data_IF_620096321281
#
_entry.id   IF_620096321281
#
_cell.length_a   1.000
_cell.length_b   1.000
_cell.length_c   1.000
_cell.angle_alpha   90.00
_cell.angle_beta   90.00
_cell.angle_gamma   90.00
#
_symmetry.space_group_name_H-M   'P 1'
#
loop_
_entity.id
_entity.type
_entity.pdbx_description
1 polymer ?
#
# COMPACT_ATOMS: atom_id res chain seq x y z
N UNK A 1 -87.03 -7.39 -49.28
CA UNK A 1 -86.98 -7.07 -47.69
C UNK A 1 -85.36 -7.50 -47.56
N UNK A 2 -84.93 -6.14 -46.79
CA UNK A 2 -83.61 -6.17 -45.52
C UNK A 2 -84.88 -7.29 -44.50
N UNK A 3 -84.14 -7.18 -43.07
CA UNK A 3 -82.45 -7.49 -43.03
C UNK A 3 -81.81 -8.95 -43.41
N UNK A 4 -80.85 -9.23 -42.40
CA UNK A 4 -80.29 -8.80 -41.34
C UNK A 4 -78.88 -9.53 -41.31
N UNK A 5 -78.44 -9.69 -39.47
CA UNK A 5 -76.62 -9.54 -39.47
C UNK A 5 -76.31 -11.06 -39.23
N UNK A 6 -74.95 -11.53 -38.76
CA UNK A 6 -74.18 -12.18 -37.85
C UNK A 6 -72.89 -12.87 -38.68
N UNK A 7 -71.78 -13.06 -37.85
CA UNK A 7 -71.28 -12.36 -36.91
C UNK A 7 -69.79 -12.94 -36.90
N UNK A 8 -68.82 -11.87 -36.26
CA UNK A 8 -67.40 -11.86 -36.50
C UNK A 8 -66.51 -13.32 -36.21
N UNK A 9 -65.98 -13.53 -36.74
CA UNK A 9 -65.15 -14.63 -36.37
C UNK A 9 -63.47 -14.39 -36.70
N UNK A 10 -62.95 -12.97 -35.46
CA UNK A 10 -61.25 -12.87 -35.53
C UNK A 10 -60.75 -13.91 -34.73
N UNK A 11 -59.53 -14.42 -35.05
CA UNK A 11 -58.72 -15.80 -34.79
C UNK A 11 -57.87 -14.59 -34.03
N UNK A 12 -57.70 -14.56 -33.02
CA UNK A 12 -56.87 -13.62 -32.08
C UNK A 12 -55.38 -15.16 -32.29
N UNK A 13 -54.41 -14.45 -33.20
CA UNK A 13 -52.86 -15.31 -32.74
C UNK A 13 -52.51 -14.69 -31.55
N UNK A 14 -52.25 -15.30 -30.64
CA UNK A 14 -51.74 -15.42 -29.65
C UNK A 14 -50.21 -15.67 -29.58
N UNK A 15 -49.01 -14.26 -29.82
CA UNK A 15 -47.58 -14.26 -29.82
C UNK A 15 -47.18 -14.63 -28.51
N UNK A 16 -46.78 -15.62 -28.46
CA UNK A 16 -46.41 -16.21 -26.86
C UNK A 16 -44.51 -15.48 -27.40
N UNK A 17 -44.64 -14.39 -26.52
CA UNK A 17 -43.23 -13.71 -26.01
C UNK A 17 -42.95 -15.18 -24.89
N UNK A 18 -41.75 -15.87 -25.59
CA UNK A 18 -40.64 -16.54 -24.50
C UNK A 18 -40.05 -15.42 -24.26
N UNK A 19 -40.16 -14.97 -22.95
CA UNK A 19 -39.21 -13.84 -23.08
C UNK A 19 -37.99 -14.96 -21.82
N UNK A 20 -36.75 -15.00 -23.01
CA UNK A 20 -35.62 -15.34 -22.64
C UNK A 20 -34.58 -14.02 -22.20
N UNK A 21 -34.82 -13.98 -20.63
CA UNK A 21 -33.77 -13.02 -19.83
C UNK A 21 -32.84 -13.19 -21.03
N UNK A 22 -32.27 -12.13 -21.56
CA UNK A 22 -31.03 -12.51 -21.81
C UNK A 22 -29.86 -12.00 -20.35
N UNK A 23 -29.44 -12.77 -19.62
CA UNK A 23 -28.61 -12.86 -18.66
C UNK A 23 -27.35 -12.16 -19.59
N UNK A 24 -27.30 -10.67 -19.14
CA UNK A 24 -26.25 -10.31 -19.61
C UNK A 24 -25.07 -10.29 -18.78
N UNK A 25 -24.16 -10.78 -19.10
CA UNK A 25 -23.24 -11.36 -18.16
C UNK A 25 -22.60 -9.81 -17.69
N UNK A 26 -22.73 -10.02 -16.51
CA UNK A 26 -22.06 -8.82 -15.85
C UNK A 26 -20.88 -8.65 -16.15
N UNK A 27 -19.89 -7.48 -16.82
CA UNK A 27 -18.80 -7.02 -17.16
C UNK A 27 -17.59 -7.66 -16.26
N UNK A 28 -16.59 -8.29 -17.25
CA UNK A 28 -15.64 -8.91 -16.22
C UNK A 28 -15.24 -7.90 -15.43
N UNK A 29 -14.76 -7.78 -14.42
CA UNK A 29 -14.09 -6.73 -13.31
C UNK A 29 -12.81 -6.97 -14.19
N UNK A 30 -12.45 -5.64 -14.40
CA UNK A 30 -10.99 -4.96 -14.58
C UNK A 30 -9.91 -5.72 -13.30
N UNK A 31 -9.04 -7.01 -13.97
CA UNK A 31 -8.42 -7.56 -12.86
C UNK A 31 -6.72 -6.60 -12.67
N UNK A 32 -6.73 -6.28 -11.69
CA UNK A 32 -5.28 -5.63 -11.25
C UNK A 32 -4.27 -7.75 -10.69
N UNK A 33 -3.54 -7.80 -11.90
CA UNK A 33 -2.10 -8.72 -11.75
C UNK A 33 -1.31 -8.12 -11.66
N UNK A 34 -0.37 -8.66 -10.08
CA UNK A 34 0.66 -8.74 -9.67
C UNK A 34 2.09 -9.58 -10.45
N UNK A 35 2.72 -9.35 -11.67
CA UNK A 35 3.55 -10.19 -12.23
C UNK A 35 4.61 -10.31 -11.21
N UNK A 36 4.35 -11.55 -10.42
CA UNK A 36 5.74 -11.93 -9.92
C UNK A 36 6.89 -13.10 -10.34
N UNK A 37 6.69 -13.44 -11.49
CA UNK A 37 7.83 -14.26 -12.59
C UNK A 37 7.46 -14.09 -14.28
N UNK A 38 8.69 -13.81 -14.98
CA UNK A 38 8.77 -13.80 -16.00
C UNK A 38 9.59 -14.87 -16.58
N UNK A 39 9.36 -15.54 -17.33
CA UNK A 39 9.92 -16.96 -18.51
C UNK A 39 11.43 -16.56 -19.05
N UNK A 40 12.58 -16.78 -18.61
CA UNK A 40 14.03 -16.49 -19.56
C UNK A 40 14.11 -16.77 -20.81
N UNK A 41 12.81 -16.98 -21.28
CA UNK A 41 13.02 -17.85 -23.00
C UNK A 41 11.47 -17.87 -23.09
N UNK A 42 11.54 -17.91 -24.31
CA UNK A 42 10.22 -18.21 -25.13
C UNK A 42 9.70 -19.56 -25.81
N UNK A 43 10.21 -20.75 -24.67
CA UNK A 43 9.83 -21.69 -24.54
C UNK A 43 8.30 -22.46 -24.41
N UNK A 44 7.57 -21.28 -23.97
CA UNK A 44 6.30 -21.12 -24.21
C UNK A 44 5.75 -19.79 -24.64
N UNK A 45 5.00 -19.48 -25.50
CA UNK A 45 4.59 -18.52 -25.55
C UNK A 45 3.44 -18.03 -24.16
N UNK A 46 2.33 -18.51 -24.69
CA UNK A 46 1.83 -18.32 -23.34
C UNK A 46 2.08 -17.89 -22.01
N UNK A 47 1.68 -16.51 -21.30
CA UNK A 47 2.23 -15.94 -20.46
C UNK A 47 3.28 -15.06 -20.68
N UNK A 48 3.96 -14.40 -19.39
CA UNK A 48 5.02 -13.35 -19.49
C UNK A 48 6.28 -14.09 -19.59
N UNK A 49 6.95 -13.72 -20.76
CA UNK A 49 8.49 -14.32 -21.34
C UNK A 49 9.34 -13.33 -21.69
N UNK A 50 10.57 -13.60 -21.84
CA UNK A 50 11.33 -12.75 -22.59
C UNK A 50 11.51 -13.50 -24.16
N UNK A 51 11.46 -12.61 -24.92
CA UNK A 51 11.36 -12.83 -26.60
C UNK A 51 12.87 -13.00 -27.20
N UNK A 52 13.55 -12.57 -26.34
CA UNK A 52 14.87 -12.66 -26.96
C UNK A 52 15.31 -13.71 -26.43
N UNK A 53 16.53 -15.07 -26.73
CA UNK A 53 16.67 -15.98 -26.48
C UNK A 53 18.35 -15.46 -26.53
N UNK A 54 18.09 -14.83 -25.25
CA UNK A 54 19.63 -14.22 -24.74
C UNK A 54 20.62 -15.45 -23.67
N UNK A 55 21.59 -15.40 -23.54
CA UNK A 55 22.60 -16.30 -23.06
C UNK A 55 22.27 -16.45 -21.30
N UNK A 56 21.79 -15.26 -20.63
CA UNK A 56 21.43 -15.17 -19.56
C UNK A 56 20.13 -14.27 -19.95
N UNK A 57 19.23 -13.85 -18.70
CA UNK A 57 17.81 -13.17 -19.20
C UNK A 57 18.61 -11.55 -18.75
N UNK A 58 17.76 -10.98 -20.15
CA UNK A 58 18.31 -9.31 -20.07
C UNK A 58 17.05 -8.39 -19.66
N UNK A 59 16.61 -8.77 -18.39
CA UNK A 59 15.90 -8.32 -16.87
C UNK A 59 16.06 -8.40 -15.55
N UNK A 60 15.27 -8.13 -15.09
CA UNK A 60 14.80 -8.27 -13.61
C UNK A 60 13.86 -7.77 -13.11
N UNK A 61 13.23 -8.19 -11.97
CA UNK A 61 11.86 -7.72 -11.79
C UNK A 61 12.52 -7.34 -9.90
N UNK A 62 12.28 -6.27 -9.87
CA UNK A 62 12.61 -5.31 -8.09
C UNK A 62 11.27 -4.99 -7.66
N UNK A 63 11.18 -4.39 -6.97
CA UNK A 63 9.98 -4.06 -6.29
C UNK A 63 9.11 -2.64 -6.33
N UNK A 64 10.00 -2.79 -7.15
CA UNK A 64 9.22 -0.80 -7.64
C UNK A 64 9.12 -1.40 -9.37
N UNK A 65 9.68 -2.38 -10.32
CA UNK A 65 8.90 -2.95 -11.28
C UNK A 65 9.97 -3.85 -12.04
N UNK A 66 9.73 -4.10 -13.50
CA UNK A 66 10.57 -4.70 -14.15
C UNK A 66 11.54 -3.75 -15.42
N UNK A 67 13.22 -4.22 -14.24
CA UNK A 67 13.92 -3.34 -15.10
C UNK A 67 14.68 -4.43 -16.13
N UNK A 68 14.97 -3.90 -17.25
CA UNK A 68 15.49 -4.65 -18.65
C UNK A 68 15.92 -4.31 -19.77
N UNK A 69 16.58 -4.66 -20.58
CA UNK A 69 17.27 -4.46 -21.68
C UNK A 69 19.31 -4.24 -20.98
N UNK A 70 19.26 -3.93 -20.20
CA UNK A 70 20.54 -4.18 -19.60
C UNK A 70 21.77 -5.36 -20.29
N UNK A 71 23.07 -4.91 -20.14
CA UNK A 71 24.00 -5.85 -21.14
C UNK A 71 23.36 -6.31 -22.70
N UNK A 72 22.22 -6.56 -22.86
CA UNK A 72 21.54 -6.92 -23.78
C UNK A 72 20.40 -6.36 -24.32
N UNK A 73 19.90 -6.74 -25.70
CA UNK A 73 18.39 -6.12 -25.77
C UNK A 73 17.22 -7.45 -25.29
N UNK A 74 16.10 -6.58 -24.35
CA UNK A 74 15.15 -7.69 -24.01
C UNK A 74 13.83 -6.73 -24.69
N UNK A 75 13.13 -8.10 -24.65
CA UNK A 75 11.51 -7.93 -25.34
C UNK A 75 10.71 -8.88 -24.38
N UNK A 76 9.70 -8.03 -23.36
CA UNK A 76 9.24 -8.71 -22.51
C UNK A 76 7.97 -8.94 -22.94
N UNK A 77 6.99 -9.94 -23.26
CA UNK A 77 5.65 -10.29 -23.90
C UNK A 77 4.65 -10.70 -22.51
N UNK A 78 3.69 -11.08 -22.60
CA UNK A 78 2.68 -11.45 -22.35
C UNK A 78 1.70 -12.33 -23.86
N UNK A 79 2.28 -13.22 -23.90
CA UNK A 79 1.57 -14.09 -24.92
C UNK A 79 -0.06 -14.98 -24.42
N UNK A 80 -0.66 -14.53 -24.96
CA UNK A 80 -2.56 -14.99 -24.69
C UNK A 80 -2.66 -16.47 -25.50
N UNK A 81 -1.84 -17.27 -26.23
CA UNK A 81 -2.36 -17.97 -27.07
C UNK A 81 -1.10 -19.07 -26.90
N UNK A 82 -1.31 -20.29 -26.64
CA UNK A 82 0.13 -21.28 -26.78
C UNK A 82 1.20 -21.21 -27.82
N UNK A 83 2.39 -22.02 -27.74
CA UNK A 83 3.09 -22.15 -28.30
C UNK A 83 2.75 -22.21 -29.95
N UNK A 84 2.57 -22.07 -30.98
CA UNK A 84 1.87 -22.05 -32.72
C UNK A 84 0.67 -22.27 -32.31
N UNK A 85 0.16 -21.93 -31.62
CA UNK A 85 -1.53 -21.08 -32.48
C UNK A 85 -1.19 -20.12 -32.73
N UNK A 86 -2.75 -19.68 -33.62
CA UNK A 86 -2.74 -18.54 -34.82
C UNK A 86 -2.89 -17.41 -34.30
N UNK A 87 -2.92 -16.87 -32.75
CA UNK A 87 -3.42 -16.07 -31.71
C UNK A 87 -5.04 -15.87 -32.34
N UNK A 88 -5.36 -14.56 -31.20
CA UNK A 88 -7.00 -14.11 -31.66
C UNK A 88 -7.34 -13.70 -32.64
N UNK A 89 -8.30 -13.96 -33.45
CA UNK A 89 -8.92 -13.26 -34.16
C UNK A 89 -9.52 -11.70 -33.85
N UNK A 90 -9.11 -10.74 -34.74
CA UNK A 90 -9.31 -9.28 -34.33
C UNK A 90 -9.77 -8.31 -35.58
N UNK A 91 -10.66 -7.54 -35.65
CA UNK A 91 -10.42 -6.29 -36.51
C UNK A 91 -9.70 -5.24 -36.54
N UNK A 92 -9.06 -4.52 -37.51
CA UNK A 92 -8.06 -3.05 -37.36
C UNK A 92 -8.89 -2.63 -36.12
N UNK A 93 -10.52 -2.19 -35.64
CA UNK A 93 -11.09 -1.43 -34.95
C UNK A 93 -11.33 -1.93 -33.60
N UNK A 94 -10.72 -3.42 -33.40
CA UNK A 94 -10.87 -3.54 -32.25
C UNK A 94 -9.31 -3.31 -31.86
N UNK A 95 -8.68 -4.15 -32.58
CA UNK A 95 -7.09 -3.97 -32.36
C UNK A 95 -6.67 -2.73 -31.92
N UNK A 96 -7.08 -1.56 -32.83
CA UNK A 96 -6.87 -0.09 -32.66
C UNK A 96 -7.46 0.18 -30.87
N UNK A 97 -8.24 -0.12 -31.16
CA UNK A 97 -9.04 0.03 -29.58
C UNK A 97 -8.66 -0.31 -28.29
N UNK A 98 -8.10 -1.45 -28.36
CA UNK A 98 -6.81 -2.10 -27.38
C UNK A 98 -5.91 -1.59 -27.32
N UNK A 99 -5.09 -1.35 -28.35
CA UNK A 99 -3.41 -0.44 -28.47
C UNK A 99 -3.86 0.97 -28.02
N UNK A 100 -4.86 1.99 -28.51
CA UNK A 100 -5.71 3.78 -28.20
C UNK A 100 -5.86 3.66 -26.50
N UNK A 101 -6.68 2.25 -26.33
CA UNK A 101 -6.49 2.19 -24.37
C UNK A 101 -5.53 1.75 -23.57
N UNK A 102 -4.19 1.01 -24.34
CA UNK A 102 -3.47 0.82 -23.59
C UNK A 102 -2.78 2.31 -22.71
N UNK A 103 -2.16 1.73 -21.62
CA UNK A 103 -1.02 2.63 -21.10
C UNK A 103 0.32 1.50 -20.22
N UNK A 104 1.45 2.29 -20.09
CA UNK A 104 2.34 1.79 -19.81
C UNK A 104 3.46 2.84 -18.94
N UNK A 105 3.31 2.55 -17.77
CA UNK A 105 3.52 3.43 -16.35
C UNK A 105 5.40 2.60 -16.35
N UNK A 106 6.11 4.04 -17.29
CA UNK A 106 7.94 3.60 -17.81
C UNK A 106 8.56 4.58 -16.28
N UNK A 107 9.28 3.60 -15.45
CA UNK A 107 10.15 4.00 -14.38
C UNK A 107 11.33 4.85 -14.61
N UNK A 108 11.83 4.15 -15.38
CA UNK A 108 13.12 4.48 -16.35
C UNK A 108 13.27 4.08 -17.65
N UNK A 109 14.82 4.79 -18.25
CA UNK A 109 14.82 4.59 -19.30
C UNK A 109 13.51 5.11 -20.59
N UNK A 110 14.01 4.64 -21.22
CA UNK A 110 13.02 4.58 -22.66
C UNK A 110 12.89 3.19 -23.32
N UNK A 111 11.27 2.85 -23.35
CA UNK A 111 10.45 1.61 -23.70
C UNK A 111 9.69 1.65 -24.93
N UNK A 112 9.95 0.87 -25.80
CA UNK A 112 9.00 0.42 -26.83
C UNK A 112 7.74 -0.52 -26.49
N UNK A 113 6.87 0.16 -26.48
CA UNK A 113 5.48 -0.73 -26.02
C UNK A 113 5.73 -1.47 -27.29
N UNK A 114 4.77 -3.06 -27.53
CA UNK A 114 4.69 -3.67 -28.37
C UNK A 114 3.30 -4.63 -28.81
N UNK A 115 3.04 -4.78 -29.84
CA UNK A 115 1.78 -6.17 -29.94
C UNK A 115 2.35 -6.99 -30.92
N UNK A 116 2.73 -8.40 -30.79
CA UNK A 116 2.48 -9.29 -31.23
C UNK A 116 1.34 -9.12 -32.48
N UNK A 117 1.34 -9.43 -33.69
CA UNK A 117 0.45 -9.39 -35.12
C UNK A 117 0.76 -10.52 -36.23
N UNK A 118 -0.50 -11.51 -36.50
CA UNK A 118 -0.22 -12.39 -37.87
C UNK A 118 -1.28 -11.94 -38.66
N UNK A 119 -1.02 -12.26 -39.86
CA UNK A 119 -2.14 -12.54 -40.77
C UNK A 119 -1.86 -13.42 -41.95
N UNK A 120 -2.65 -13.57 -42.90
CA UNK A 120 -2.51 -14.81 -43.62
C UNK A 120 -1.19 -14.71 -44.15
N UNK A 121 -0.42 -13.34 -44.69
CA UNK A 121 0.48 -13.04 -45.31
C UNK A 121 2.02 -13.34 -44.54
N UNK A 122 2.00 -13.36 -43.38
CA UNK A 122 2.73 -13.03 -42.34
C UNK A 122 2.70 -12.95 -40.76
N UNK A 123 3.87 -12.95 -40.13
CA UNK A 123 3.60 -12.19 -38.42
C UNK A 123 5.11 -11.17 -37.99
N UNK A 124 4.76 -10.46 -37.17
CA UNK A 124 6.23 -9.21 -36.85
C UNK A 124 5.32 -8.93 -35.60
N UNK A 125 6.24 -7.79 -34.94
CA UNK A 125 5.81 -7.51 -33.92
C UNK A 125 5.95 -5.45 -34.30
N UNK A 126 4.48 -5.03 -34.20
CA UNK A 126 4.08 -3.51 -33.94
C UNK A 126 4.92 -3.17 -33.16
N UNK A 127 5.55 -1.43 -33.05
CA UNK A 127 6.00 -0.88 -31.72
C UNK A 127 5.76 0.63 -32.48
N UNK A 128 5.63 1.59 -31.80
CA UNK A 128 5.85 3.30 -31.51
C UNK A 128 7.45 3.52 -32.52
N UNK A 129 7.31 4.63 -33.17
CA UNK A 129 8.35 5.20 -34.10
C UNK A 129 9.52 5.39 -32.78
N UNK A 130 8.65 6.33 -32.34
CA UNK A 130 9.42 7.14 -30.49
C UNK A 130 8.78 6.38 -29.45
N UNK A 131 10.04 5.88 -28.91
CA UNK A 131 10.03 5.18 -27.67
C UNK A 131 9.24 5.84 -26.65
N UNK A 132 8.66 5.25 -25.68
CA UNK A 132 8.03 6.27 -24.57
C UNK A 132 9.42 6.47 -23.28
N UNK A 133 9.29 7.51 -22.70
CA UNK A 133 10.19 7.64 -21.64
C UNK A 133 9.46 7.65 -20.34
N UNK A 134 10.17 8.19 -19.44
CA UNK A 134 9.51 8.19 -17.92
C UNK A 134 8.36 8.46 -18.26
N UNK A 135 7.06 8.02 -17.29
CA UNK A 135 6.30 8.26 -17.00
C UNK A 135 5.10 7.46 -17.37
N UNK A 136 3.69 8.27 -16.90
CA UNK A 136 2.55 7.53 -18.43
C UNK A 136 2.43 7.82 -19.65
N UNK A 137 2.31 6.10 -20.17
CA UNK A 137 2.11 6.74 -21.94
C UNK A 137 1.14 6.05 -22.48
N UNK A 138 -0.04 6.28 -23.17
CA UNK A 138 -0.64 5.67 -23.94
C UNK A 138 -0.26 6.16 -25.50
N UNK A 139 -0.73 5.08 -26.19
CA UNK A 139 -0.59 5.25 -27.32
C UNK A 139 -1.85 5.86 -28.19
N UNK A 140 -1.57 6.23 -29.52
CA UNK A 140 -2.71 7.27 -29.89
C UNK A 140 -3.11 6.28 -31.48
N UNK A 141 -3.85 6.20 -32.09
CA UNK A 141 -4.31 5.79 -33.49
C UNK A 141 -3.95 6.65 -34.78
N UNK A 142 -3.09 8.13 -34.11
CA UNK A 142 -2.44 9.02 -34.82
C UNK A 142 -1.23 8.75 -34.85
N UNK A 143 -0.26 8.02 -33.93
CA UNK A 143 1.34 7.70 -33.65
C UNK A 143 1.70 7.08 -34.91
N UNK A 144 3.07 7.62 -35.21
CA UNK A 144 3.61 6.79 -36.13
C UNK A 144 4.45 5.83 -35.74
N UNK A 145 3.61 4.06 -35.86
CA UNK A 145 3.94 3.08 -35.24
C UNK A 145 4.59 2.21 -36.37
N UNK A 146 5.57 0.95 -36.09
CA UNK A 146 6.01 0.14 -37.76
C UNK A 146 6.04 -1.32 -36.86
N UNK A 147 5.84 -2.19 -38.29
CA UNK A 147 6.21 -3.45 -37.82
C UNK A 147 7.80 -3.87 -38.23
N UNK A 148 8.36 -4.94 -37.06
CA UNK A 148 9.61 -5.29 -36.92
C UNK A 148 10.11 -6.57 -38.21
N UNK A 149 8.92 -6.98 -39.23
CA UNK A 149 8.60 -7.46 -40.24
C UNK A 149 7.62 -7.10 -41.38
N UNK A 150 8.23 -7.62 -42.74
CA UNK A 150 7.10 -7.04 -43.99
C UNK A 150 6.23 -8.21 -43.73
N UNK A 151 4.74 -7.67 -43.71
CA UNK A 151 3.53 -8.50 -43.46
C UNK A 151 2.96 -7.86 -44.73
N UNK A 152 2.59 -8.77 -45.61
CA UNK A 152 1.85 -8.48 -46.96
C UNK A 152 2.57 -7.48 -47.41
N UNK A 153 2.07 -5.83 -47.59
CA UNK A 153 1.94 -5.04 -48.35
C UNK A 153 2.67 -4.26 -47.22
N UNK A 154 2.63 -4.30 -45.75
CA UNK A 154 3.20 -3.76 -44.96
C UNK A 154 4.75 -4.11 -44.63
N UNK A 155 5.40 -2.85 -44.89
CA UNK A 155 7.04 -3.08 -45.05
C UNK A 155 7.85 -2.40 -43.87
N UNK A 156 8.33 -3.39 -42.99
CA UNK A 156 9.46 -3.33 -42.02
C UNK A 156 10.33 -2.32 -41.89
N UNK A 157 10.22 -1.55 -40.70
CA UNK A 157 10.54 -0.49 -39.92
C UNK A 157 10.43 0.65 -41.15
N UNK A 158 9.30 1.06 -41.96
CA UNK A 158 8.80 1.76 -42.23
C UNK A 158 7.51 2.79 -41.59
N UNK A 159 8.10 3.75 -41.38
CA UNK A 159 7.04 4.67 -40.33
C UNK A 159 5.65 4.88 -41.00
N UNK A 160 4.61 4.33 -40.34
CA UNK A 160 3.04 4.32 -40.94
C UNK A 160 2.27 4.85 -39.45
N UNK A 161 1.52 5.36 -39.84
CA UNK A 161 0.41 6.43 -38.94
C UNK A 161 -0.45 4.90 -38.70
N UNK A 162 -0.89 4.60 -37.00
CA UNK A 162 -1.59 3.24 -36.63
C UNK A 162 -2.62 2.82 -37.39
N UNK A 163 -3.69 3.71 -37.15
CA UNK A 163 -4.90 3.35 -38.19
C UNK A 163 -4.54 2.95 -38.97
N UNK A 164 -3.77 3.14 -40.14
CA UNK A 164 -3.32 3.00 -41.62
C UNK A 164 -2.52 1.73 -41.41
N UNK A 165 -1.30 1.29 -40.74
CA UNK A 165 -1.24 0.13 -40.62
C UNK A 165 -1.76 -0.92 -40.35
N UNK A 166 -3.26 -0.93 -39.17
CA UNK A 166 -3.97 -1.60 -38.67
C UNK A 166 -5.00 -1.92 -39.96
N UNK A 167 -5.30 -1.04 -40.46
CA UNK A 167 -6.13 -1.39 -41.97
C UNK A 167 -5.51 -2.12 -43.06
N UNK A 168 -3.79 -2.00 -43.12
CA UNK A 168 -3.26 -2.69 -44.49
C UNK A 168 -3.40 -4.21 -43.74
N UNK A 169 -3.01 -4.46 -42.32
CA UNK A 169 -2.85 -5.62 -42.01
C UNK A 169 -4.48 -6.54 -42.17
N UNK A 170 -5.43 -5.57 -41.86
CA UNK A 170 -6.63 -6.71 -41.96
C UNK A 170 -6.98 -6.65 -43.69
N UNK A 171 -6.18 -5.86 -44.85
CA UNK A 171 -6.22 -5.64 -46.09
C UNK A 171 -5.70 -7.11 -46.46
N UNK A 172 -4.87 -7.86 -45.72
CA UNK A 172 -3.92 -8.98 -46.13
C UNK A 172 -5.02 -10.30 -45.21
N UNK A 173 -5.39 -9.82 -44.78
CA UNK A 173 -6.51 -11.02 -44.24
C UNK A 173 -6.30 -12.17 -42.53
N UNK A 174 -7.37 -12.22 -41.63
CA UNK A 174 -7.35 -13.04 -40.84
C UNK A 174 -6.51 -12.54 -39.83
N UNK A 175 -6.75 -11.22 -39.47
CA UNK A 175 -5.87 -10.48 -39.07
C UNK A 175 -5.92 -11.10 -37.55
N UNK A 176 -5.13 -10.88 -36.81
CA UNK A 176 -4.88 -11.55 -35.06
C UNK A 176 -3.59 -11.13 -34.31
N UNK A 177 -3.45 -11.26 -33.24
CA UNK A 177 -2.85 -10.28 -32.41
C UNK A 177 -2.36 -11.78 -31.50
N UNK A 178 -0.94 -12.21 -31.19
CA UNK A 178 -0.94 -13.25 -30.10
C UNK A 178 -0.52 -12.47 -28.84
N UNK A 179 0.06 -11.63 -28.80
CA UNK A 179 0.60 -10.72 -27.26
C UNK A 179 1.13 -9.55 -27.50
N UNK A 180 1.13 -9.00 -25.74
CA UNK A 180 1.60 -7.22 -25.84
C UNK A 180 2.73 -7.44 -25.11
N UNK A 181 3.35 -6.69 -24.92
CA UNK A 181 4.09 -6.21 -24.16
C UNK A 181 5.35 -4.72 -24.36
N UNK A 182 6.67 -4.88 -24.21
CA UNK A 182 7.47 -3.60 -23.91
C UNK A 182 8.70 -4.29 -24.04
N UNK A 183 10.21 -2.92 -24.95
CA UNK A 183 11.36 -3.30 -25.15
C UNK A 183 11.62 -2.40 -25.18
N UNK A 184 13.06 -3.11 -24.71
CA UNK A 184 14.01 -1.77 -24.01
C UNK A 184 15.50 -2.48 -25.14
N UNK A 185 16.37 -1.67 -25.76
CA UNK A 185 17.48 -1.65 -26.15
C UNK A 185 18.79 -1.74 -25.07
N UNK A 186 19.61 -2.55 -25.77
CA UNK A 186 21.26 -2.85 -24.98
C UNK A 186 22.07 -1.07 -24.57
N UNK A 187 21.03 -0.21 -25.71
CA UNK A 187 21.95 1.31 -25.25
C UNK A 187 21.46 1.71 -24.62
N UNK A 188 19.95 1.66 -24.52
CA UNK A 188 19.07 2.46 -23.58
C UNK A 188 18.38 1.38 -22.71
N UNK A 189 18.96 0.93 -21.44
CA UNK A 189 18.13 0.36 -20.80
C UNK A 189 16.50 0.94 -20.00
N UNK A 190 15.79 0.32 -20.01
CA UNK A 190 14.30 0.47 -19.61
C UNK A 190 13.69 0.03 -18.26
N UNK A 191 12.84 0.40 -17.38
CA UNK A 191 12.33 0.29 -16.75
C UNK A 191 10.30 0.78 -16.57
N UNK A 192 10.00 -0.67 -16.24
CA UNK A 192 8.40 -0.44 -16.18
C UNK A 192 7.63 -0.62 -14.70
N UNK A 193 6.73 0.07 -14.36
CA UNK A 193 5.92 -0.19 -13.16
C UNK A 193 4.74 -1.12 -13.53
N UNK A 194 3.52 -1.09 -14.51
CA UNK A 194 2.89 -1.06 -15.32
C UNK A 194 2.76 -0.95 -16.45
N UNK A 195 2.11 -2.44 -17.30
CA UNK A 195 1.02 -2.30 -18.43
C UNK A 195 -0.52 -2.60 -18.35
N UNK A 196 -1.61 -1.33 -18.25
CA UNK A 196 -2.83 -2.15 -18.83
C UNK A 196 -3.06 -2.45 -20.30
N UNK A 197 -4.02 -3.54 -20.50
CA UNK A 197 -4.18 -3.68 -21.90
C UNK A 197 -5.64 -4.42 -21.87
N UNK A 198 -6.35 -3.49 -22.11
CA UNK A 198 -8.03 -3.63 -22.63
C UNK A 198 -8.46 -3.44 -21.35
N UNK A 199 -9.39 -4.18 -20.27
CA UNK A 199 -9.49 -3.93 -18.79
C UNK A 199 -8.46 -4.33 -17.85
N UNK A 200 -7.50 -4.91 -18.17
CA UNK A 200 -6.96 -5.74 -16.93
C UNK A 200 -5.60 -4.71 -17.17
N UNK A 201 -4.97 -4.74 -16.31
CA UNK A 201 -3.81 -3.98 -15.50
C UNK A 201 -2.73 -4.85 -14.72
N UNK A 202 -1.90 -5.06 -15.45
CA UNK A 202 -0.61 -5.78 -14.82
C UNK A 202 0.18 -5.02 -14.60
N UNK A 203 0.87 -5.19 -13.17
CA UNK A 203 1.97 -4.49 -11.79
C UNK A 203 2.83 -5.38 -12.00
N UNK A 204 4.10 -4.59 -12.26
CA UNK A 204 5.42 -5.40 -12.14
C UNK A 204 5.89 -5.48 -10.76
N UNK A 205 5.38 -4.28 -10.12
CA UNK A 205 5.70 -3.76 -8.46
C UNK A 205 5.43 -4.88 -7.73
N UNK A 206 5.67 -5.47 -6.54
CA UNK A 206 5.51 -6.61 -5.37
C UNK A 206 4.40 -6.00 -5.25
N UNK A 207 3.22 -6.98 -4.61
CA UNK A 207 2.17 -6.73 -4.33
C UNK A 207 2.27 -6.34 -2.49
N UNK A 208 2.25 -5.44 -2.32
CA UNK A 208 2.52 -5.10 -0.14
C UNK A 208 0.83 -5.21 0.24
N UNK A 209 0.57 -6.41 0.98
CA UNK A 209 -0.37 -6.40 1.81
C UNK A 209 -0.70 -5.68 3.09
N UNK A 210 -1.04 -4.50 3.16
CA UNK A 210 -1.16 -3.45 4.16
C UNK A 210 -2.16 -4.21 5.64
N UNK A 211 -1.32 -3.96 7.03
CA UNK A 211 -1.27 -4.35 8.14
C UNK A 211 -2.39 -3.46 8.52
N UNK A 212 -3.45 -3.60 8.87
CA UNK A 212 -4.29 -2.88 9.59
C UNK A 212 -3.97 -2.54 10.92
N UNK A 213 -4.39 -0.96 11.60
CA UNK A 213 -4.01 -1.16 12.88
C UNK A 213 -5.75 -1.64 13.33
N UNK A 214 -5.64 -2.29 14.34
CA UNK A 214 -6.31 -3.45 15.10
C UNK A 214 -6.47 -2.48 16.82
N UNK A 215 -5.51 -2.52 17.15
CA UNK A 215 -5.18 -1.84 18.49
C UNK A 215 -4.74 -0.12 18.85
N UNK A 216 -4.75 0.02 19.87
CA UNK A 216 -4.16 1.38 20.53
C UNK A 216 -3.30 1.37 21.62
N UNK A 217 -2.14 2.05 21.64
CA UNK A 217 -1.72 1.81 22.83
C UNK A 217 -1.36 2.90 23.46
N UNK A 218 -1.41 3.89 24.51
CA UNK A 218 -1.41 5.15 25.04
C UNK A 218 0.13 5.17 25.96
N UNK A 219 0.92 5.96 25.55
CA UNK A 219 2.53 5.82 25.93
C UNK A 219 2.98 6.97 26.83
N UNK A 220 3.29 7.31 27.68
CA UNK A 220 3.34 8.39 29.23
C UNK A 220 4.73 8.43 29.44
N UNK A 221 5.12 9.68 29.54
CA UNK A 221 6.33 9.94 30.01
C UNK A 221 6.96 9.23 30.59
N UNK A 222 6.54 8.04 31.62
CA UNK A 222 6.90 7.46 32.85
C UNK A 222 7.77 6.09 32.15
N UNK A 223 6.76 6.16 30.95
CA UNK A 223 7.35 4.39 29.70
C UNK A 223 8.34 4.81 29.36
N UNK A 224 8.93 5.78 29.22
CA UNK A 224 9.96 6.27 28.28
C UNK A 224 10.98 6.72 29.02
N UNK A 225 12.30 5.71 28.91
CA UNK A 225 13.24 5.70 29.73
C UNK A 225 14.42 6.95 29.04
N UNK A 226 14.81 7.86 30.36
CA UNK A 226 15.97 8.80 29.41
C UNK A 226 17.19 8.25 29.03
N UNK A 227 17.35 6.81 28.40
CA UNK A 227 18.60 6.28 28.23
C UNK A 227 18.18 4.71 27.70
N UNK A 228 19.40 4.51 26.70
CA UNK A 228 19.33 3.40 26.07
C UNK A 228 20.22 2.01 26.96
N UNK A 229 19.98 2.44 28.31
CA UNK A 229 20.58 1.09 29.08
C UNK A 229 20.07 -0.35 29.13
N UNK A 230 18.66 -0.53 28.68
CA UNK A 230 17.99 -1.41 28.20
C UNK A 230 17.23 -0.98 26.84
N UNK A 231 17.57 -2.15 25.80
CA UNK A 231 17.14 -1.82 24.22
C UNK A 231 15.36 -1.71 24.63
N UNK A 232 15.31 -3.13 25.26
CA UNK A 232 13.32 -3.18 25.05
C UNK A 232 12.64 -2.24 25.80
N UNK A 233 11.93 -1.54 25.06
CA UNK A 233 10.87 -0.74 25.53
C UNK A 233 10.97 0.79 24.86
N UNK A 234 10.16 1.06 25.22
CA UNK A 234 10.27 2.92 25.07
C UNK A 234 11.47 3.62 25.87
N UNK A 235 12.26 4.22 25.46
CA UNK A 235 13.72 4.89 25.25
C UNK A 235 14.15 6.33 24.61
N UNK A 236 14.76 6.85 24.96
CA UNK A 236 16.29 7.63 24.13
C UNK A 236 17.16 6.80 24.21
N UNK A 237 17.29 7.35 22.77
CA UNK A 237 18.91 6.70 22.03
C UNK A 237 19.92 7.83 22.27
N UNK A 238 19.65 8.94 22.65
CA UNK A 238 20.71 9.93 22.75
C UNK A 238 21.29 10.10 24.40
N UNK A 239 22.55 9.51 24.62
CA UNK A 239 22.76 9.87 26.14
C UNK A 239 23.19 11.29 26.28
N UNK A 240 22.00 11.84 26.23
CA UNK A 240 21.54 13.59 26.99
C UNK A 240 21.71 13.82 28.31
N UNK A 241 22.13 14.69 28.73
CA UNK A 241 22.34 14.69 30.19
C UNK A 241 21.15 15.33 31.08
N UNK A 242 20.24 15.15 30.15
CA UNK A 242 19.13 15.98 30.50
C UNK A 242 18.21 15.40 29.52
N UNK A 243 16.99 14.61 29.96
CA UNK A 243 16.58 14.10 28.44
C UNK A 243 15.69 15.39 27.62
N UNK A 244 15.94 15.23 26.49
CA UNK A 244 15.79 15.69 25.41
C UNK A 244 14.06 15.84 24.55
N UNK A 245 13.21 15.11 25.26
CA UNK A 245 12.02 14.75 24.93
C UNK A 245 11.21 15.11 26.04
N UNK A 246 9.73 15.40 25.87
CA UNK A 246 8.83 15.19 26.95
C UNK A 246 7.32 14.65 26.44
N UNK A 247 6.56 14.47 27.00
CA UNK A 247 4.96 14.58 27.04
C UNK A 247 4.12 15.56 27.18
N UNK A 248 3.32 16.27 26.63
CA UNK A 248 2.53 17.17 26.77
C UNK A 248 0.91 16.60 26.11
N UNK A 249 0.04 17.63 26.07
CA UNK A 249 -1.02 17.41 26.15
C UNK A 249 -1.41 17.38 24.37
N UNK A 250 -0.35 17.70 23.71
CA UNK A 250 -0.37 17.95 22.10
C UNK A 250 0.49 16.06 21.41
N UNK A 251 1.07 15.51 22.47
CA UNK A 251 2.08 14.38 21.88
C UNK A 251 3.13 14.57 22.72
N UNK A 252 4.59 13.89 22.36
CA UNK A 252 5.95 13.72 22.17
C UNK A 252 6.25 14.76 21.82
N UNK A 253 6.88 15.53 22.62
CA UNK A 253 7.73 16.90 22.70
C UNK A 253 8.80 16.57 22.41
N UNK A 254 9.71 17.29 21.25
CA UNK A 254 11.60 17.27 20.99
C UNK A 254 11.52 18.86 21.15
N UNK A 255 12.22 19.30 22.41
CA UNK A 255 12.50 20.90 22.33
C UNK A 255 13.28 21.07 23.22
N UNK A 256 14.42 20.67 24.09
CA UNK A 256 15.31 21.28 24.77
C UNK A 256 16.81 22.02 23.96
N UNK A 257 16.39 21.94 23.00
CA UNK A 257 17.72 21.93 21.99
C UNK A 257 18.83 21.73 21.94
N UNK A 258 18.51 19.98 21.45
CA UNK A 258 19.12 18.97 21.52
C UNK A 258 18.61 18.08 20.75
N UNK A 259 19.60 17.14 20.00
CA UNK A 259 19.10 15.76 18.77
C UNK A 259 18.79 14.57 19.87
N UNK A 260 17.58 14.05 19.83
CA UNK A 260 16.84 13.42 20.18
C UNK A 260 16.09 12.25 19.30
N UNK A 261 15.71 10.86 20.12
CA UNK A 261 15.42 9.71 19.20
C UNK A 261 14.68 8.55 20.05
N UNK A 262 13.28 9.09 20.06
CA UNK A 262 12.59 7.99 21.17
C UNK A 262 12.26 6.38 20.03
N UNK A 263 12.92 5.88 20.69
CA UNK A 263 12.68 4.67 20.04
C UNK A 263 11.92 3.20 20.92
N UNK A 264 10.74 2.44 20.23
CA UNK A 264 10.61 1.09 21.28
C UNK A 264 10.88 0.03 20.74
N UNK A 265 11.90 -0.35 21.31
CA UNK A 265 12.81 -1.89 21.16
C UNK A 265 12.06 -2.92 21.44
N UNK A 266 12.06 -3.39 20.81
CA UNK A 266 11.10 -4.69 20.71
C UNK A 266 11.40 -5.99 21.48
N UNK A 267 10.56 -6.85 22.62
CA UNK A 267 11.35 -7.65 23.43
C UNK A 267 11.62 -9.09 22.75
N UNK A 268 11.55 -9.54 21.47
CA UNK A 268 12.02 -10.25 20.58
C UNK A 268 11.77 -9.46 18.75
N UNK A 269 12.89 -9.90 18.54
CA UNK A 269 13.06 -8.75 17.35
C UNK A 269 12.35 -9.75 16.13
N UNK A 270 11.72 -8.96 15.29
CA UNK A 270 10.73 -9.50 14.29
C UNK A 270 11.90 -10.21 13.19
N UNK A 271 11.64 -11.89 13.08
CA UNK A 271 12.72 -12.31 12.63
C UNK A 271 11.92 -12.85 10.88
N UNK A 272 12.77 -12.52 10.16
CA UNK A 272 11.89 -12.99 9.22
C UNK A 272 10.54 -12.47 8.42
N UNK A 273 10.30 -10.87 8.93
CA UNK A 273 8.91 -10.44 8.78
C UNK A 273 9.18 -9.68 7.61
N UNK A 274 8.21 -9.35 6.81
CA UNK A 274 7.78 -8.91 5.44
C UNK A 274 8.13 -7.46 5.72
N UNK A 275 9.59 -6.95 5.86
CA UNK A 275 9.98 -5.36 5.96
C UNK A 275 9.00 -4.75 5.22
N UNK A 276 9.06 -4.54 3.48
CA UNK A 276 8.25 -3.99 3.10
C UNK A 276 6.67 -3.52 3.94
N UNK A 277 6.18 -4.78 3.85
CA UNK A 277 4.92 -4.87 4.68
C UNK A 277 4.78 -3.81 6.03
N UNK A 278 5.65 -4.10 6.78
CA UNK A 278 6.17 -3.66 8.13
C UNK A 278 6.15 -2.07 8.14
N UNK A 279 7.01 -1.43 6.80
CA UNK A 279 7.54 0.02 6.89
C UNK A 279 6.11 0.39 6.17
N UNK A 280 5.64 0.18 5.05
CA UNK A 280 4.47 0.90 4.32
C UNK A 280 2.90 0.65 5.11
N UNK A 281 2.77 -0.47 6.13
CA UNK A 281 2.11 -0.39 7.50
C UNK A 281 1.95 0.64 7.89
N UNK A 282 3.39 1.65 8.31
CA UNK A 282 3.76 2.29 9.26
C UNK A 282 3.60 3.79 8.68
N UNK A 283 2.78 4.16 10.01
CA UNK A 283 2.62 6.19 9.79
C UNK A 283 3.08 6.75 11.07
N UNK A 284 3.51 8.11 10.68
CA UNK A 284 3.63 9.11 11.82
C UNK A 284 2.82 10.08 11.75
N UNK A 285 2.10 10.66 13.02
CA UNK A 285 1.56 11.72 12.90
C UNK A 285 1.93 12.95 13.28
N UNK A 286 2.56 14.33 13.02
CA UNK A 286 3.26 15.21 13.38
C UNK A 286 2.51 16.31 13.81
N UNK A 287 2.49 16.89 14.97
CA UNK A 287 1.76 17.96 14.99
C UNK A 287 2.70 19.62 14.71
N UNK A 288 3.82 19.64 14.61
CA UNK A 288 4.61 20.32 14.65
C UNK A 288 6.34 20.13 14.19
N UNK A 289 6.86 21.10 13.89
CA UNK A 289 8.54 20.61 13.25
C UNK A 289 8.51 19.52 12.26
N UNK A 290 9.78 18.77 12.19
CA UNK A 290 9.77 18.31 11.40
C UNK A 290 10.69 16.73 12.41
N UNK A 291 10.31 15.40 12.04
CA UNK A 291 10.83 14.20 12.36
C UNK A 291 11.66 13.09 11.20
N UNK A 292 12.05 12.45 11.65
CA UNK A 292 12.75 11.14 10.99
C UNK A 292 11.86 10.15 11.52
N UNK A 293 11.03 9.15 10.73
CA UNK A 293 10.74 7.68 11.51
C UNK A 293 12.13 6.85 11.16
N UNK A 294 11.72 5.74 11.72
CA UNK A 294 13.24 5.10 11.95
C UNK A 294 12.81 3.63 12.28
N UNK A 295 13.66 2.97 11.49
CA UNK A 295 13.60 0.96 11.94
C UNK A 295 14.95 0.82 11.98
N UNK A 296 15.82 0.24 13.07
CA UNK A 296 16.42 -0.13 13.72
C UNK A 296 16.30 -1.69 13.38
N UNK A 297 16.88 -2.65 12.45
CA UNK A 297 17.55 -3.24 11.72
C UNK A 297 18.74 -4.17 12.25
N UNK A 298 18.94 -5.72 12.15
CA UNK A 298 19.96 -6.32 12.14
C UNK A 298 19.85 -7.08 10.57
N UNK A 299 20.59 -7.68 9.81
CA UNK A 299 20.67 -8.50 8.44
C UNK A 299 21.79 -9.21 8.12
N UNK A 300 21.60 -10.37 7.45
CA UNK A 300 22.80 -11.15 7.07
C UNK A 300 23.59 -12.25 8.05
N UNK A 301 24.37 -13.17 7.65
CA UNK A 301 25.11 -14.21 8.68
C UNK A 301 25.81 -13.11 9.82
N UNK A 302 26.26 -12.05 9.72
CA UNK A 302 27.09 -11.51 10.44
C UNK A 302 26.11 -10.37 11.58
N UNK A 303 24.95 -10.38 11.23
CA UNK A 303 24.37 -9.43 11.70
C UNK A 303 24.49 -7.86 11.69
N UNK A 304 24.53 -7.68 10.69
CA UNK A 304 25.13 -6.22 10.68
C UNK A 304 23.87 -5.41 10.67
N UNK A 305 24.42 -4.66 12.07
CA UNK A 305 23.42 -3.58 12.46
C UNK A 305 23.02 -2.22 11.58
N UNK A 306 21.62 -1.71 11.29
CA UNK A 306 21.99 -0.61 10.47
C UNK A 306 20.23 0.08 10.77
N UNK A 307 20.29 1.26 11.02
CA UNK A 307 18.80 2.12 10.67
C UNK A 307 18.61 2.57 9.47
N UNK A 308 17.24 1.90 8.92
CA UNK A 308 16.42 2.36 7.64
C UNK A 308 15.83 4.20 8.43
N UNK A 309 16.08 5.06 7.59
CA UNK A 309 14.97 6.02 7.83
C UNK A 309 14.63 6.41 6.03
N UNK A 310 13.24 7.50 6.15
CA UNK A 310 13.27 7.66 5.38
C UNK A 310 14.02 9.27 4.95
N UNK A 311 14.77 9.56 3.66
CA UNK A 311 15.23 10.36 3.25
C UNK A 311 15.54 12.03 3.32
N UNK A 312 13.77 12.41 3.64
CA UNK A 312 13.07 13.43 4.02
C UNK A 312 12.71 13.49 5.22
N UNK A 313 11.99 13.91 6.01
CA UNK A 313 11.36 14.52 7.56
C UNK A 313 9.92 14.51 7.43
N UNK A 314 9.54 13.77 7.98
CA UNK A 314 7.99 14.37 8.43
C UNK A 314 7.59 15.51 8.74
N UNK A 315 6.78 16.16 8.05
CA UNK A 315 6.24 17.61 8.88
C UNK A 315 4.75 17.34 9.03
N UNK A 316 4.48 18.30 9.48
CA UNK A 316 2.78 18.54 10.26
C UNK A 316 1.91 17.50 9.03
N UNK A 317 1.03 17.02 9.95
CA UNK A 317 0.54 15.67 9.17
C UNK A 317 0.27 14.30 9.55
N UNK A 318 -0.08 13.52 8.75
CA UNK A 318 -0.12 12.33 8.91
C UNK A 318 1.01 12.06 7.54
N UNK A 319 1.89 11.19 7.56
CA UNK A 319 3.14 10.59 6.78
C UNK A 319 3.46 9.47 6.87
N UNK A 320 2.77 8.82 5.49
CA UNK A 320 2.69 7.66 5.36
C UNK A 320 4.17 7.04 4.55
N UNK A 321 4.17 5.68 4.13
CA UNK A 321 5.68 5.53 3.53
C UNK A 321 5.11 4.54 2.17
N UNK A 322 6.12 4.90 1.11
CA UNK A 322 5.96 3.65 0.19
C UNK A 322 7.18 3.16 -0.59
N UNK A 323 7.31 1.92 -1.43
CA UNK A 323 8.47 1.31 -2.27
C UNK A 323 8.76 2.56 -2.63
N UNK A 324 8.58 3.22 -3.55
CA UNK A 324 9.27 4.47 -3.95
C UNK A 324 9.93 5.50 -3.85
N UNK A 325 9.54 5.91 -1.92
CA UNK A 325 10.64 6.55 -1.52
C UNK A 325 11.51 6.42 -1.35
N UNK A 326 12.43 7.94 -1.37
CA UNK A 326 13.68 7.73 -0.98
C UNK A 326 13.84 7.70 0.86
N UNK A 327 15.28 6.40 0.95
CA UNK A 327 15.31 6.11 2.30
C UNK A 327 16.37 6.13 2.35
N UNK A 328 17.49 6.23 3.50
CA UNK A 328 18.88 5.56 3.73
C UNK A 328 19.00 4.72 4.74
N UNK A 329 19.88 4.22 4.81
CA UNK A 329 20.58 2.95 5.95
C UNK A 329 21.87 3.68 6.25
N UNK A 330 21.95 3.74 7.96
CA UNK A 330 22.82 4.21 8.33
C UNK A 330 23.99 3.69 8.43
N UNK A 331 24.12 2.48 7.87
CA UNK A 331 25.76 1.77 7.37
C UNK A 331 25.13 1.24 6.03
N UNK A 332 26.48 0.92 5.40
CA UNK A 332 26.49 0.27 3.95
C UNK A 332 25.66 -1.11 3.68
N UNK A 333 24.96 -1.28 2.70
CA UNK A 333 24.86 -2.66 2.48
C UNK A 333 25.60 -3.34 1.39
N UNK A 334 25.84 -4.32 1.78
CA UNK A 334 27.46 -5.17 1.12
C UNK A 334 26.74 -5.56 -0.32
N UNK A 335 27.52 -5.49 -2.04
CA UNK A 335 26.82 -5.99 -2.58
C UNK A 335 27.11 -7.53 -2.74
N UNK A 336 26.04 -8.43 -3.41
CA UNK A 336 25.58 -9.55 -3.40
C UNK A 336 25.79 -10.22 -4.42
N UNK A 337 25.82 -11.49 -5.35
CA UNK A 337 25.63 -12.09 -6.49
C UNK A 337 24.38 -11.09 -7.30
N UNK A 338 23.04 -10.88 -6.63
CA UNK A 338 21.73 -10.65 -7.44
C UNK A 338 21.98 -8.85 -7.34
N UNK A 339 22.38 -7.70 -6.05
CA UNK A 339 22.41 -6.78 -5.94
C UNK A 339 23.56 -5.91 -5.66
N UNK A 340 23.89 -4.53 -6.15
CA UNK A 340 24.53 -4.02 -5.74
C UNK A 340 24.92 -3.22 -4.54
N UNK A 341 26.26 -2.56 -4.12
CA UNK A 341 26.45 -2.54 -2.75
C UNK A 341 25.53 -0.76 -2.74
N UNK A 342 24.54 -0.75 -1.53
CA UNK A 342 24.65 0.89 -0.92
C UNK A 342 25.71 1.74 0.43
N UNK A 343 25.60 2.48 -0.47
CA UNK A 343 26.72 3.01 0.61
C UNK A 343 25.86 3.82 1.49
N UNK A 344 26.45 3.90 2.92
CA UNK A 344 26.29 4.56 3.97
C UNK A 344 24.97 6.25 4.18
N UNK A 345 24.29 6.08 4.44
CA UNK A 345 23.65 7.14 4.36
C UNK A 345 23.37 7.98 3.06
N UNK A 346 23.91 7.20 1.85
CA UNK A 346 23.14 7.58 0.42
C UNK A 346 21.64 7.17 0.33
N UNK A 347 20.90 8.36 -0.48
CA UNK A 347 19.33 7.98 -1.23
C UNK A 347 19.07 6.91 -1.67
N UNK A 348 18.28 6.04 -2.16
CA UNK A 348 17.80 5.09 -2.70
C UNK A 348 16.42 4.53 -2.47
N UNK A 349 16.14 4.03 -3.46
CA UNK A 349 14.42 3.26 -2.86
C UNK A 349 14.16 2.46 -1.66
N UNK A 350 12.95 2.77 -0.95
CA UNK A 350 12.48 1.83 -0.06
C UNK A 350 12.80 0.37 -0.17
N UNK A 351 12.47 0.28 -1.67
CA UNK A 351 11.88 -0.93 -2.45
C UNK A 351 13.73 -2.02 -3.00
N UNK A 352 14.68 -1.02 -3.21
CA UNK A 352 15.88 -1.35 -3.72
C UNK A 352 16.87 -1.77 -2.38
N UNK A 353 16.65 -0.97 -1.08
CA UNK A 353 17.14 -1.56 -0.08
C UNK A 353 16.82 -1.74 0.81
N UNK A 354 15.26 -2.65 0.66
CA UNK A 354 14.67 -3.48 1.15
C UNK A 354 15.65 -4.96 0.69
N UNK A 355 15.36 -4.77 -0.97
CA UNK A 355 15.81 -6.05 -1.86
C UNK A 355 17.33 -6.30 -1.70
N UNK A 356 18.25 -5.50 -1.47
CA UNK A 356 19.62 -5.05 -1.09
C UNK A 356 19.66 -5.90 0.11
N UNK A 357 18.97 -5.62 1.61
CA UNK A 357 18.98 -5.96 2.75
C UNK A 357 18.87 -7.62 2.75
N UNK A 358 17.80 -7.82 2.13
CA UNK A 358 17.50 -9.55 1.91
C UNK A 358 17.60 -10.15 1.17
N UNK A 359 18.95 -9.82 0.07
CA UNK A 359 19.27 -10.85 -0.41
C UNK A 359 20.75 -10.80 0.10
N UNK A 360 21.11 -9.95 1.22
CA UNK A 360 22.79 -10.51 2.34
C UNK A 360 22.05 -11.79 3.34
N UNK A 361 20.71 -11.81 3.20
CA UNK A 361 20.30 -12.82 4.38
C UNK A 361 19.33 -12.57 4.89
N UNK A 362 18.70 -13.54 5.99
CA UNK A 362 18.00 -13.19 7.33
C UNK A 362 18.01 -11.68 7.69
N UNK A 363 16.32 -10.95 7.91
CA UNK A 363 16.24 -9.73 8.03
C UNK A 363 15.97 -9.70 9.61
N UNK A 364 15.91 -9.04 10.75
CA UNK A 364 15.31 -8.78 12.15
C UNK A 364 15.01 -7.22 12.20
N UNK A 365 14.25 -6.77 12.53
CA UNK A 365 13.39 -6.15 13.05
C UNK A 365 13.59 -5.67 14.11
N UNK A 366 14.22 -4.91 15.01
CA UNK A 366 14.77 -4.42 16.43
C UNK A 366 14.00 -3.91 17.27
N UNK A 367 13.17 -2.36 16.48
CA UNK A 367 12.39 -0.89 16.60
C UNK A 367 11.77 -0.67 15.79
N UNK A 368 11.15 0.41 16.34
CA UNK A 368 10.83 1.41 15.67
C UNK A 368 11.29 2.91 16.72
N UNK A 369 10.47 3.98 15.74
CA UNK A 369 10.76 5.36 16.50
C UNK A 369 10.86 6.28 15.54
N UNK A 370 11.35 7.42 15.97
CA UNK A 370 11.06 8.89 15.69
C UNK A 370 12.55 9.95 16.25
N UNK A 371 13.01 10.18 15.07
CA UNK A 371 13.51 11.04 15.43
C UNK A 371 13.78 12.53 15.14
N UNK A 372 13.95 13.37 16.07
CA UNK A 372 14.29 14.70 15.88
C UNK A 372 15.42 15.67 16.14
N UNK A 373 15.85 16.32 15.20
CA UNK A 373 17.06 17.08 15.07
C UNK A 373 17.23 18.22 15.97
N UNK A 374 18.21 18.42 16.35
CA UNK A 374 18.44 19.21 17.35
C UNK A 374 18.01 21.10 17.06
N UNK A 375 17.76 21.35 16.07
CA UNK A 375 17.65 22.62 15.16
C UNK A 375 15.76 23.78 15.91
N UNK A 376 14.85 22.31 15.66
CA UNK A 376 13.46 22.63 15.06
C UNK A 376 12.96 21.52 16.82
N UNK A 377 12.20 22.24 17.66
CA UNK A 377 11.34 22.06 18.38
C UNK A 377 10.04 21.48 17.64
N UNK A 378 10.02 19.91 17.34
CA UNK A 378 9.15 19.16 17.22
C UNK A 378 7.69 18.31 18.17
N UNK A 379 6.65 17.82 17.73
CA UNK A 379 5.84 17.31 18.40
C UNK A 379 5.37 16.14 17.56
N UNK A 380 4.95 14.87 18.14
CA UNK A 380 4.28 13.71 17.42
C UNK A 380 3.43 13.40 18.43
N UNK A 381 2.49 13.33 17.49
CA UNK A 381 1.10 12.67 18.18
C UNK A 381 1.05 11.11 18.03
N UNK A 382 1.38 10.58 17.32
CA UNK A 382 1.22 9.41 17.25
C UNK A 382 1.79 8.60 16.04
N UNK A 383 2.40 7.38 16.43
CA UNK A 383 3.31 6.23 15.20
C UNK A 383 2.44 5.28 15.38
N UNK A 384 2.01 4.65 14.14
CA UNK A 384 1.62 3.49 14.04
C UNK A 384 3.17 2.36 13.32
N UNK A 385 2.85 1.18 13.94
CA UNK A 385 3.71 0.18 13.46
C UNK A 385 3.16 -1.41 13.73
N UNK A 386 3.36 -2.39 12.72
CA UNK A 386 3.41 -3.30 12.91
C UNK A 386 1.39 -3.57 13.90
N UNK A 387 0.34 -3.00 13.32
CA UNK A 387 -0.57 -3.10 13.60
C UNK A 387 -1.61 -2.51 14.63
N UNK A 388 -0.14 -1.81 15.02
CA UNK A 388 -0.69 -0.72 16.54
C UNK A 388 -0.37 0.66 16.18
N UNK A 389 -0.70 1.01 17.12
CA UNK A 389 -0.99 2.38 16.88
C UNK A 389 -0.37 3.13 18.46
N UNK A 390 0.57 3.86 18.39
CA UNK A 390 0.64 4.47 19.85
C UNK A 390 0.78 5.85 19.72
N UNK A 391 -0.17 6.55 20.77
CA UNK A 391 -0.64 7.58 21.42
C UNK A 391 0.16 8.05 22.44
N UNK A 392 1.07 9.54 22.32
CA UNK A 392 1.23 9.92 23.01
C UNK A 392 1.03 10.98 23.71
N UNK A 393 0.35 10.43 24.94
CA UNK A 393 -0.68 11.53 25.90
C UNK A 393 -0.13 11.38 27.33
N UNK A 394 -0.45 12.73 28.19
CA UNK A 394 0.13 12.78 29.65
C UNK A 394 -0.48 12.16 29.96
N UNK A 395 0.01 11.70 31.50
CA UNK A 395 -0.41 11.16 32.56
C UNK A 395 -1.18 11.48 32.90
N UNK A 396 -2.74 10.79 32.89
CA UNK A 396 -4.03 11.22 33.64
C UNK A 396 -4.03 11.40 34.89
N UNK A 397 -4.04 12.62 35.08
CA UNK A 397 -3.75 12.66 37.29
C UNK A 397 -5.02 12.35 37.20
N UNK A 398 -5.48 11.54 38.12
CA UNK A 398 -6.46 10.59 38.71
C UNK A 398 -6.98 11.70 39.51
N UNK A 399 -8.01 12.15 39.54
CA UNK A 399 -8.84 13.02 40.03
C UNK A 399 -8.70 12.95 41.32
N UNK A 400 -7.80 13.76 42.14
CA UNK A 400 -7.33 14.02 43.47
C UNK A 400 -8.81 14.04 44.77
N UNK A 401 -9.10 13.05 44.77
CA UNK A 401 -10.07 12.97 45.90
C UNK A 401 -9.89 14.11 46.89
N UNK A 402 -10.63 15.44 47.06
CA UNK A 402 -10.79 16.23 47.45
C UNK A 402 -10.25 16.22 49.16
N UNK A 403 -9.21 16.57 49.54
CA UNK A 403 -9.10 16.03 51.08
C UNK A 403 -10.37 16.57 51.39
N UNK A 404 -11.29 15.37 52.20
CA UNK A 404 -12.45 15.79 53.04
C UNK A 404 -11.80 16.89 54.04
N UNK A 405 -12.76 18.04 54.15
CA UNK A 405 -12.10 19.34 54.52
C UNK A 405 -12.21 19.16 56.07
N UNK A 406 -11.13 18.74 56.48
CA UNK A 406 -10.83 18.87 57.97
C UNK A 406 -11.95 19.82 58.66
N UNK A 407 -12.69 19.03 59.52
CA UNK A 407 -13.27 19.85 60.25
C UNK A 407 -12.53 20.75 61.35
N UNK A 408 -12.31 22.19 61.02
CA UNK A 408 -11.63 22.92 62.11
C UNK A 408 -12.12 22.49 63.48
N UNK A 409 -11.35 22.03 64.06
CA UNK A 409 -11.51 22.31 65.73
C UNK A 409 -11.46 22.97 66.27
N UNK A 410 -12.95 23.46 66.12
CA UNK A 410 -13.65 24.92 67.10
C UNK A 410 -13.70 24.82 68.36
N UNK A 411 -12.75 24.77 69.25
CA UNK A 411 -12.28 25.13 70.17
C UNK A 411 -13.15 24.14 71.27
N UNK A 412 -12.50 23.64 72.62
CA UNK A 412 -13.41 22.92 73.85
C UNK A 412 -14.52 24.23 74.47
N UNK A 413 -15.36 24.25 73.99
CA UNK A 413 -17.35 24.53 74.87
C UNK A 413 -17.10 23.70 75.47
N UNK A 414 -17.34 24.58 76.64
CA UNK A 414 -17.70 24.08 78.13
C UNK A 414 -19.35 23.88 78.38
N UNK A 415 -19.43 23.29 78.66
CA UNK A 415 -21.33 22.63 79.29
C UNK A 415 -21.61 23.64 79.84
N UNK A 416 -22.48 23.89 79.07
CA UNK A 416 -23.44 25.39 79.60
C UNK A 416 -24.64 25.79 78.93
N UNK A 417 -25.74 25.08 78.08
CA UNK A 417 -26.81 25.56 77.74
C UNK A 417 -28.25 24.25 77.19
N UNK A 418 -29.16 23.77 77.87
CA UNK A 418 -30.37 23.20 77.68
C UNK A 418 -30.87 24.15 76.99
N UNK A 419 -31.39 23.84 75.69
CA UNK A 419 -32.77 23.90 75.13
C UNK A 419 -33.50 24.43 73.47
N UNK A 420 -34.66 23.32 73.60
CA UNK A 420 -35.10 23.69 72.40
C UNK A 420 -34.74 23.45 71.20
N UNK A 421 -34.95 22.54 70.42
CA UNK A 421 -35.09 22.10 69.14
C UNK A 421 -35.11 20.52 68.42
N UNK A 422 -34.27 20.02 68.92
CA UNK A 422 -34.11 18.14 68.43
C UNK A 422 -35.54 17.49 68.97
N UNK A 423 -36.39 17.80 69.48
CA UNK A 423 -37.89 17.11 70.37
C UNK A 423 -38.85 16.61 68.83
N UNK A 424 -38.31 17.33 68.17
CA UNK A 424 -39.81 17.53 67.14
C UNK A 424 -39.97 16.93 65.86
N UNK A 425 -38.48 15.77 65.25
CA UNK A 425 -38.29 14.97 64.12
C UNK A 425 -38.04 13.52 64.52
N UNK A 426 -38.25 12.86 65.81
CA UNK A 426 -37.84 11.73 65.89
C UNK A 426 -39.66 11.30 66.54
N UNK A 427 -40.91 11.87 66.17
CA UNK A 427 -42.31 11.75 66.66
C UNK A 427 -42.34 11.42 65.49
N UNK A 428 -42.23 11.46 64.07
CA UNK A 428 -42.85 11.41 62.55
C UNK A 428 -42.88 10.03 61.78
N UNK A 429 -41.79 9.51 62.66
CA UNK A 429 -40.89 7.83 62.07
C UNK A 429 -41.42 6.98 62.69
N UNK A 430 -41.70 6.86 63.68
CA UNK A 430 -42.25 5.77 64.62
C UNK A 430 -43.58 5.40 65.06
N UNK A 431 -44.91 6.13 64.39
CA UNK A 431 -46.56 5.49 64.34
C UNK A 431 -46.16 5.07 62.63
N UNK A 432 -44.94 5.23 61.72
CA UNK A 432 -45.90 3.74 60.38
C UNK A 432 -45.26 2.46 60.95
N UNK A 433 -44.37 2.57 61.63
CA UNK A 433 -43.25 1.11 61.73
C UNK A 433 -44.53 0.21 62.65
N UNK A 434 -45.21 0.97 63.51
CA UNK A 434 -45.54 0.12 64.25
C UNK A 434 -47.82 -0.04 63.97
N UNK A 435 -47.77 0.25 62.38
CA UNK A 435 -48.82 -0.29 61.60
C UNK A 435 -48.75 -1.43 60.60
N UNK A 436 -47.68 -1.81 60.46
CA UNK A 436 -47.30 -2.88 59.65
C UNK A 436 -47.34 -4.31 60.09
N UNK A 437 -46.44 -4.21 61.12
CA UNK A 437 -46.16 -5.91 61.91
C UNK A 437 -47.70 -5.97 62.66
N UNK A 438 -48.21 -5.63 63.24
CA UNK A 438 -49.95 -5.86 63.95
C UNK A 438 -51.01 -6.41 62.66
N UNK A 439 -50.65 -5.92 61.67
CA UNK A 439 -51.94 -6.80 60.54
C UNK A 439 -51.07 -8.08 60.12
N UNK A 440 -49.99 -8.91 60.27
CA UNK A 440 -49.42 -10.30 59.79
C UNK A 440 -49.37 -11.24 60.95
N UNK A 441 -50.09 -11.07 62.45
CA UNK A 441 -50.37 -12.31 63.30
C UNK A 441 -51.55 -12.17 63.81
N UNK A 442 -52.44 -11.91 63.00
CA UNK A 442 -54.16 -11.97 63.43
C UNK A 442 -55.07 -12.73 62.35
N UNK A 443 -54.37 -12.89 61.02
CA UNK A 443 -55.19 -13.81 60.08
C UNK A 443 -54.35 -15.30 59.77
N UNK A 444 -54.32 -16.11 60.69
CA UNK A 444 -53.91 -17.48 60.39
C UNK A 444 -55.29 -18.55 60.03
N UNK A 445 -55.02 -19.33 59.71
CA UNK A 445 -56.33 -20.23 58.48
C UNK A 445 -57.39 -20.52 59.58
N UNK A 446 -58.12 -19.99 58.11
CA UNK A 446 -59.39 -21.06 57.75
C UNK A 446 -59.18 -20.49 56.11
#
# INVERSE_FOLDING_TARGET
>A
MRPASSVAGATALALVFTGAALAVAAPASAATTHVTSIAPDESSYLGWHEGYANATPAFSLHWNGLFFGDGANSQILNGLVNSGEPGLSTTSAELGALIDGSEIGVTQGVVYSQVAVSTAAGWGTLRPVTPFETGPHSAQLTDLWTSSRTIGDVIADAPVELAALLASLEADGDLRYSGFGVLAESTDPGGVESITWGEDTFLFTRAVTAIPVTSTVDVTAAEIRPDESTYTGWHEGYANPTPAFGITDTGLSFGNGANSQIINGLATPLADADLAQLITSADVEVVSGEVFYQVPITFGESAIFTTLRPAFGAGPGTTTFALGDQWVSSKEIPATGTTAAIAANTPALLGDLIEAIEANGTVNVLAFGVLAQEITPSVVATVAFNGVRYNFVPVAVAPVTPAKPALAATGPETDGALGAAGALLTLGLGMMAFRAVRRRALLGDR
#
